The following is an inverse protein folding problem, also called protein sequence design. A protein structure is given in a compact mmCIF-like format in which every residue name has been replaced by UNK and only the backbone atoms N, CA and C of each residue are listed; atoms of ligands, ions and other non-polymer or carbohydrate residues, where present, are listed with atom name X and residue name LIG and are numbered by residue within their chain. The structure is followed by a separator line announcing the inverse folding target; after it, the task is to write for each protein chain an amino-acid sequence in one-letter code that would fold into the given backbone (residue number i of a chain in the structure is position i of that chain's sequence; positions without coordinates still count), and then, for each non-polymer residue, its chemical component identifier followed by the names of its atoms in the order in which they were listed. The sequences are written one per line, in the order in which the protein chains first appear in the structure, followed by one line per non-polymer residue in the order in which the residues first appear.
data_IF_143782618726
#
_entry.id   IF_143782618726
#
_cell.length_a   1.000
_cell.length_b   1.000
_cell.length_c   1.000
_cell.angle_alpha   90.00
_cell.angle_beta   90.00
_cell.angle_gamma   90.00
#
_symmetry.space_group_name_H-M   'P 1'
#
loop_
_entity.id
_entity.type
_entity.pdbx_description
1 polymer ?
#
# COMPACT_ATOMS: atom_id res chain seq x y z
N UNK A 1 26.54 -16.01 9.59
CA UNK A 1 26.54 -13.91 8.86
C UNK A 1 25.54 -14.27 7.46
N UNK A 2 24.37 -13.76 7.86
CA UNK A 2 23.75 -12.53 8.59
C UNK A 2 22.42 -13.67 9.54
N UNK A 3 22.80 -12.48 10.25
CA UNK A 3 21.24 -13.04 11.41
C UNK A 3 20.38 -11.36 11.93
N UNK A 4 19.73 -11.26 11.09
CA UNK A 4 19.48 -10.06 11.80
C UNK A 4 17.89 -9.23 11.05
N UNK A 5 17.07 -10.17 10.94
CA UNK A 5 15.80 -9.70 11.09
C UNK A 5 14.87 -10.46 11.76
N UNK A 6 14.53 -10.31 12.99
CA UNK A 6 13.82 -10.36 13.84
C UNK A 6 13.39 -10.59 15.28
N UNK A 7 12.97 -8.88 15.27
CA UNK A 7 12.05 -8.52 16.40
C UNK A 7 11.19 -7.29 15.80
N UNK A 8 9.89 -7.76 15.75
CA UNK A 8 8.82 -6.48 15.36
C UNK A 8 7.78 -6.87 16.39
N UNK A 9 7.59 -8.63 16.27
CA UNK A 9 5.93 -9.00 16.82
C UNK A 9 6.02 -9.07 18.39
N UNK A 10 7.11 -8.86 18.89
CA UNK A 10 7.15 -9.21 20.94
C UNK A 10 7.00 -7.30 21.24
N UNK A 11 7.60 -6.54 20.49
CA UNK A 11 8.01 -5.17 21.01
C UNK A 11 6.91 -4.56 21.03
N UNK A 12 4.76 -4.61 20.32
CA UNK A 12 4.70 -3.77 20.66
C UNK A 12 3.95 -3.18 21.54
N UNK A 13 4.41 -3.68 23.05
CA UNK A 13 4.10 -3.43 24.12
C UNK A 13 4.95 -2.93 24.96
N UNK A 14 6.09 -2.68 24.63
CA UNK A 14 7.84 -2.16 25.38
C UNK A 14 8.29 -1.69 24.15
N UNK A 15 8.79 -0.11 24.07
CA UNK A 15 8.47 0.67 25.77
C UNK A 15 7.61 2.14 25.35
N UNK A 16 6.80 2.17 25.86
CA UNK A 16 6.02 3.47 26.15
C UNK A 16 5.33 3.92 27.28
N UNK A 17 6.11 4.36 27.97
CA UNK A 17 5.98 5.10 29.72
C UNK A 17 7.03 4.13 30.34
N UNK A 18 6.78 4.91 31.69
CA UNK A 18 7.84 4.91 33.15
C UNK A 18 7.38 3.65 33.90
N UNK A 19 8.56 3.08 33.88
CA UNK A 19 8.76 1.51 35.01
C UNK A 19 7.54 1.44 36.18
N UNK A 20 6.40 1.56 35.99
CA UNK A 20 5.39 1.16 36.82
C UNK A 20 5.14 -0.11 36.50
N UNK A 21 4.32 -1.02 37.61
CA UNK A 21 4.14 -2.54 37.51
C UNK A 21 2.79 -2.22 36.99
N UNK A 22 2.42 -3.40 36.23
CA UNK A 22 1.25 -3.37 35.08
C UNK A 22 0.34 -3.34 36.30
N UNK A 23 -0.83 -2.81 36.43
CA UNK A 23 -1.89 -2.47 37.33
C UNK A 23 -2.71 -4.40 37.06
N UNK A 24 -3.48 -4.32 38.06
CA UNK A 24 -3.80 -5.82 38.30
C UNK A 24 -4.91 -6.29 37.21
N UNK A 25 -5.48 -5.25 36.55
CA UNK A 25 -6.29 -5.63 34.88
C UNK A 25 -5.41 -5.89 33.85
N UNK A 26 -4.25 -5.07 34.16
CA UNK A 26 -3.00 -5.54 32.71
C UNK A 26 -2.82 -7.03 33.25
N UNK A 27 -1.81 -6.99 34.60
CA UNK A 27 -1.61 -8.53 34.80
C UNK A 27 -2.51 -9.42 34.36
N UNK A 28 -4.07 -9.57 34.81
CA UNK A 28 -4.51 -10.61 34.79
C UNK A 28 -4.66 -10.70 32.92
N UNK A 29 -5.04 -9.46 31.84
CA UNK A 29 -4.62 -9.37 30.78
C UNK A 29 -3.87 -10.12 29.87
N UNK A 30 -2.75 -10.16 30.48
CA UNK A 30 -1.32 -10.81 30.09
C UNK A 30 -1.00 -12.39 30.36
N UNK A 31 -2.01 -12.51 31.52
CA UNK A 31 -1.98 -14.16 31.81
C UNK A 31 -3.01 -14.86 31.12
N UNK A 32 -3.94 -14.56 30.72
CA UNK A 32 -4.87 -14.68 30.16
C UNK A 32 -4.47 -14.75 28.12
N UNK A 33 -3.85 -13.58 28.11
CA UNK A 33 -3.07 -13.58 27.01
C UNK A 33 -1.70 -14.76 26.18
N UNK A 34 -1.43 -14.93 27.20
CA UNK A 34 -0.29 -16.21 27.66
C UNK A 34 -0.66 -17.40 27.42
N UNK A 35 -2.27 -18.00 27.93
CA UNK A 35 -2.87 -19.06 27.87
C UNK A 35 -3.20 -18.76 26.21
N UNK A 36 -3.95 -17.77 25.63
CA UNK A 36 -4.23 -18.42 24.31
C UNK A 36 -2.94 -18.43 23.54
N UNK A 37 -2.58 -17.27 23.40
CA UNK A 37 -0.70 -17.81 22.89
C UNK A 37 -0.59 -19.31 22.45
N UNK A 38 -0.42 -19.93 23.63
CA UNK A 38 0.01 -21.03 23.64
C UNK A 38 -0.96 -22.12 23.23
N UNK A 39 -2.22 -21.81 23.05
CA UNK A 39 -3.25 -22.72 22.93
C UNK A 39 -3.00 -22.59 21.22
N UNK A 40 -3.16 -21.58 20.32
CA UNK A 40 -2.77 -21.10 19.31
C UNK A 40 -1.14 -21.61 18.77
N UNK A 41 -0.29 -21.52 19.75
CA UNK A 41 1.06 -22.02 19.30
C UNK A 41 1.32 -23.48 19.17
N UNK A 42 0.31 -24.47 20.17
CA UNK A 42 0.02 -25.89 20.21
C UNK A 42 -1.02 -26.26 18.73
N UNK A 43 -1.71 -25.46 18.12
CA UNK A 43 -3.08 -25.18 17.32
C UNK A 43 -1.64 -25.51 15.39
N UNK A 44 -0.78 -24.31 15.44
CA UNK A 44 0.37 -24.26 14.45
C UNK A 44 1.32 -25.61 14.72
N UNK A 45 1.97 -26.13 15.89
CA UNK A 45 2.65 -26.76 15.95
C UNK A 45 1.54 -28.52 14.94
N UNK A 46 0.40 -28.71 15.90
CA UNK A 46 -0.66 -29.87 15.13
C UNK A 46 -0.91 -29.91 13.54
N UNK A 47 -0.88 -28.33 12.54
CA UNK A 47 -0.75 -28.26 11.50
C UNK A 47 0.19 -28.44 10.98
N UNK A 48 1.65 -27.91 11.33
CA UNK A 48 2.59 -28.47 11.32
C UNK A 48 3.05 -29.80 10.98
N UNK A 49 2.77 -30.84 12.17
CA UNK A 49 2.82 -31.96 12.03
C UNK A 49 1.93 -33.02 10.86
N UNK A 50 0.74 -32.22 10.59
CA UNK A 50 0.28 -32.73 9.67
C UNK A 50 1.33 -32.40 8.17
N UNK A 51 1.38 -31.27 8.23
CA UNK A 51 2.10 -30.91 6.87
C UNK A 51 2.96 -31.52 6.85
N UNK A 52 3.98 -32.11 7.35
CA UNK A 52 5.24 -33.09 7.45
C UNK A 52 4.58 -34.30 7.14
N UNK A 53 3.39 -34.60 7.50
CA UNK A 53 2.94 -35.76 7.35
C UNK A 53 2.57 -36.19 5.86
N UNK A 54 2.31 -35.15 5.24
CA UNK A 54 2.02 -35.20 3.76
C UNK A 54 3.45 -34.81 2.90
N UNK A 55 4.27 -34.85 3.40
CA UNK A 55 5.25 -34.09 2.79
C UNK A 55 5.35 -32.73 2.67
N UNK A 56 4.84 -31.88 2.97
CA UNK A 56 4.46 -30.14 2.80
C UNK A 56 5.43 -29.87 4.00
N UNK A 57 7.17 -30.06 3.64
CA UNK A 57 7.77 -29.24 4.55
C UNK A 57 8.33 -28.08 4.69
N UNK A 58 7.77 -27.28 4.03
CA UNK A 58 8.15 -26.49 4.19
C UNK A 58 7.03 -25.20 4.55
N UNK A 59 5.85 -25.58 3.99
CA UNK A 59 5.01 -25.29 4.49
C UNK A 59 4.55 -25.47 6.58
N UNK A 60 5.19 -26.69 6.73
CA UNK A 60 5.43 -27.41 8.15
C UNK A 60 6.16 -26.79 9.08
N UNK A 61 7.32 -25.91 8.34
CA UNK A 61 8.30 -25.42 8.81
C UNK A 61 7.87 -23.77 9.28
N UNK A 62 7.27 -23.30 8.04
CA UNK A 62 6.39 -21.86 8.33
C UNK A 62 5.52 -22.24 9.84
N UNK A 63 4.91 -23.13 9.82
CA UNK A 63 3.84 -23.14 11.01
C UNK A 63 4.32 -23.01 12.05
N UNK A 64 5.84 -23.86 11.85
CA UNK A 64 6.65 -23.70 13.72
C UNK A 64 7.20 -22.69 13.86
N UNK A 65 7.42 -21.72 12.55
CA UNK A 65 8.28 -20.27 12.84
C UNK A 65 6.85 -19.64 13.69
N UNK A 66 5.77 -19.94 13.10
CA UNK A 66 4.58 -18.74 13.57
C UNK A 66 4.17 -19.46 14.99
N UNK A 67 4.54 -20.35 15.13
CA UNK A 67 4.09 -21.42 16.99
C UNK A 67 5.04 -20.77 17.61
N UNK A 68 6.62 -20.40 17.41
CA UNK A 68 7.59 -19.62 17.83
C UNK A 68 7.94 -18.21 18.25
N UNK A 69 7.25 -17.80 17.53
CA UNK A 69 6.65 -16.40 16.91
C UNK A 69 5.55 -15.69 18.45
N UNK A 70 4.42 -16.78 18.83
CA UNK A 70 3.96 -16.68 19.86
C UNK A 70 4.40 -16.88 21.27
N UNK A 71 5.25 -18.11 21.06
CA UNK A 71 5.87 -18.61 22.45
C UNK A 71 7.07 -18.87 22.39
N UNK A 72 8.12 -18.18 22.06
CA UNK A 72 9.38 -18.39 22.35
C UNK A 72 9.86 -19.38 22.89
N UNK A 73 10.99 -20.16 22.61
CA UNK A 73 10.95 -21.81 22.74
C UNK A 73 10.48 -22.80 22.87
N UNK A 74 9.16 -22.39 22.75
CA UNK A 74 7.51 -23.74 22.04
C UNK A 74 8.83 -24.64 22.30
N UNK A 75 8.24 -25.46 23.32
CA UNK A 75 9.11 -27.16 23.33
C UNK A 75 8.32 -28.20 22.42
N UNK A 76 7.05 -28.10 21.91
CA UNK A 76 6.97 -29.14 20.98
C UNK A 76 7.33 -28.54 19.63
N UNK A 77 7.42 -27.04 19.36
CA UNK A 77 7.77 -26.44 18.28
C UNK A 77 9.09 -27.01 17.94
N UNK A 78 10.14 -26.62 18.94
CA UNK A 78 11.46 -26.71 19.26
C UNK A 78 11.58 -28.35 18.84
N UNK A 79 11.24 -28.95 19.05
CA UNK A 79 11.14 -30.97 19.25
C UNK A 79 10.74 -31.03 17.76
N UNK A 80 9.55 -30.49 17.04
CA UNK A 80 9.41 -30.84 15.64
C UNK A 80 10.69 -30.59 14.45
N UNK A 81 11.19 -29.87 14.86
CA UNK A 81 12.21 -29.33 14.31
C UNK A 81 13.74 -29.71 14.23
N UNK A 82 13.49 -31.10 15.41
CA UNK A 82 14.39 -32.18 15.72
C UNK A 82 15.43 -31.41 16.99
N UNK A 83 15.30 -30.40 17.43
CA UNK A 83 16.06 -29.67 18.57
C UNK A 83 15.46 -30.83 19.52
N UNK A 84 16.89 -30.93 20.64
CA UNK A 84 16.69 -31.22 21.72
C UNK A 84 16.90 -30.65 22.75
N UNK A 85 16.80 -31.22 24.50
CA UNK A 85 17.44 -30.04 25.38
C UNK A 85 18.53 -31.06 26.03
N UNK A 86 19.93 -30.31 25.55
CA UNK A 86 21.15 -30.92 26.05
C UNK A 86 22.05 -29.95 27.66
N UNK A 87 22.17 -30.38 28.56
CA UNK A 87 22.74 -29.88 29.78
C UNK A 87 24.30 -29.61 29.05
N UNK A 88 24.71 -28.58 29.21
CA UNK A 88 25.96 -28.35 28.76
C UNK A 88 26.80 -27.10 29.87
N UNK A 89 27.87 -27.50 30.58
CA UNK A 89 28.22 -26.57 31.77
C UNK A 89 26.81 -25.83 32.57
N UNK A 90 25.83 -27.41 33.11
CA UNK A 90 24.64 -26.67 34.23
C UNK A 90 23.48 -25.92 33.49
N UNK A 91 24.19 -25.59 32.31
CA UNK A 91 23.01 -24.86 31.68
C UNK A 91 21.99 -25.53 30.69
N UNK A 92 20.97 -25.50 30.79
CA UNK A 92 19.86 -26.40 29.41
C UNK A 92 19.82 -25.16 27.82
N UNK A 93 20.37 -26.30 27.46
CA UNK A 93 20.45 -25.66 26.10
C UNK A 93 19.71 -26.22 24.83
N UNK A 94 19.02 -25.79 23.68
CA UNK A 94 18.69 -26.39 22.48
C UNK A 94 20.04 -26.88 21.49
N UNK A 95 19.71 -28.02 21.49
CA UNK A 95 21.01 -29.08 20.50
C UNK A 95 20.06 -29.46 19.25
N UNK A 96 20.24 -29.17 17.70
CA UNK A 96 19.82 -29.32 16.62
C UNK A 96 19.98 -30.92 16.93
N UNK A 97 19.33 -31.93 16.26
CA UNK A 97 19.45 -32.95 16.43
C UNK A 97 19.12 -33.20 14.70
N UNK A 98 20.40 -33.56 13.37
CA UNK A 98 19.99 -32.92 12.61
C UNK A 98 19.79 -34.45 11.51
N UNK A 99 19.46 -35.34 12.57
CA UNK A 99 18.79 -36.97 11.87
C UNK A 99 17.47 -37.11 12.28
N UNK A 100 16.64 -36.20 13.22
CA UNK A 100 15.51 -35.86 13.84
C UNK A 100 14.46 -34.69 13.32
N UNK A 101 15.89 -33.61 11.82
CA UNK A 101 15.20 -32.67 11.86
C UNK A 101 14.24 -33.07 10.56
N UNK A 102 13.40 -32.27 10.09
CA UNK A 102 12.24 -32.58 8.69
C UNK A 102 12.94 -32.32 7.82
N UNK A 103 12.92 -32.78 6.37
CA UNK A 103 13.55 -32.35 5.47
C UNK A 103 13.55 -30.44 5.39
N UNK A 104 14.22 -30.10 4.40
CA UNK A 104 13.95 -28.60 4.26
C UNK A 104 13.20 -28.20 2.94
N UNK A 105 13.04 -29.04 2.06
CA UNK A 105 12.51 -29.09 1.29
C UNK A 105 11.29 -30.18 1.22
N UNK A 106 10.42 -29.83 0.36
CA UNK A 106 8.91 -30.64 -0.04
C UNK A 106 9.55 -31.79 -0.81
N UNK A 107 8.36 -32.78 -0.10
CA UNK A 107 8.42 -34.04 -0.91
C UNK A 107 8.13 -34.12 -2.56
N UNK A 108 9.49 -34.97 -3.14
CA UNK A 108 9.34 -34.85 -4.83
C UNK A 108 8.64 -36.74 -5.39
N UNK A 109 7.52 -36.69 -5.54
CA UNK A 109 6.67 -36.11 -6.22
C UNK A 109 5.45 -35.62 -4.91
N UNK A 110 4.76 -34.91 -4.51
CA UNK A 110 3.84 -34.55 -3.75
C UNK A 110 2.74 -35.67 -3.88
N UNK A 111 2.07 -35.80 -2.76
CA UNK A 111 0.79 -36.29 -2.38
C UNK A 111 -0.28 -35.83 -3.62
N UNK A 112 -1.02 -36.29 -4.28
CA UNK A 112 -2.29 -35.92 -5.24
C UNK A 112 -3.39 -34.84 -3.90
N UNK A 113 -3.60 -33.91 -3.89
CA UNK A 113 -4.85 -33.25 -3.80
C UNK A 113 -4.26 -33.00 -1.97
N UNK A 114 -2.81 -32.91 -1.61
CA UNK A 114 -2.30 -32.54 -0.07
C UNK A 114 -2.80 -30.74 -0.51
N UNK A 115 -2.51 -30.30 -1.26
CA UNK A 115 -2.44 -28.42 -1.18
C UNK A 115 -3.52 -28.23 -0.83
N UNK A 116 -4.49 -28.73 -1.56
CA UNK A 116 -6.42 -28.32 -1.51
C UNK A 116 -6.34 -28.65 0.02
N UNK A 117 -6.26 -29.64 0.32
CA UNK A 117 -6.23 -29.99 1.98
C UNK A 117 -5.27 -29.60 2.77
N UNK A 118 -4.66 -28.73 2.54
CA UNK A 118 -3.52 -28.09 3.41
C UNK A 118 -4.42 -26.54 3.71
N UNK A 119 -4.76 -25.97 2.57
CA UNK A 119 -5.95 -24.82 2.81
C UNK A 119 -7.06 -25.14 3.87
N UNK A 120 -7.71 -26.25 3.63
CA UNK A 120 -8.96 -26.77 4.33
C UNK A 120 -8.69 -26.73 5.78
N UNK A 121 -7.27 -27.36 6.11
CA UNK A 121 -7.12 -27.82 7.43
C UNK A 121 -6.46 -26.25 7.77
N UNK A 122 -5.59 -25.56 7.31
CA UNK A 122 -5.43 -24.02 7.54
C UNK A 122 -6.30 -22.86 8.04
N UNK A 123 -7.62 -23.38 7.09
CA UNK A 123 -8.85 -22.18 7.59
C UNK A 123 -9.37 -22.57 8.62
N UNK A 124 -9.32 -24.01 8.39
CA UNK A 124 -10.23 -24.26 10.25
C UNK A 124 -9.19 -24.24 10.96
N UNK A 125 -8.29 -24.13 11.47
CA UNK A 125 -7.22 -24.17 12.42
C UNK A 125 -7.56 -22.27 12.46
N UNK A 126 -6.92 -21.86 11.30
CA UNK A 126 -6.91 -20.01 11.31
C UNK A 126 -8.70 -19.69 12.25
N UNK A 127 -9.76 -20.17 11.59
CA UNK A 127 -10.90 -19.88 11.90
C UNK A 127 -10.98 -19.69 13.49
N UNK A 128 -10.22 -21.43 14.00
CA UNK A 128 -10.30 -21.63 15.73
C UNK A 128 -9.58 -20.65 16.25
N UNK A 129 -8.26 -19.96 15.89
CA UNK A 129 -7.79 -19.24 16.34
C UNK A 129 -8.25 -18.01 16.35
N UNK A 130 -8.84 -17.32 15.39
CA UNK A 130 -9.61 -16.16 15.31
C UNK A 130 -10.33 -15.64 16.78
N UNK A 131 -11.29 -16.64 16.78
CA UNK A 131 -12.45 -16.64 17.39
C UNK A 131 -11.32 -17.08 19.31
N UNK A 132 -10.73 -17.23 19.23
CA UNK A 132 -9.46 -17.17 20.47
C UNK A 132 -9.35 -15.65 20.88
N UNK A 133 -9.02 -15.19 20.00
CA UNK A 133 -8.39 -13.81 19.86
C UNK A 133 -9.15 -12.94 19.97
N UNK A 134 -10.54 -13.04 19.54
CA UNK A 134 -12.06 -12.75 19.62
C UNK A 134 -12.38 -12.38 20.71
N UNK A 135 -12.41 -13.66 21.56
CA UNK A 135 -12.95 -14.00 22.76
C UNK A 135 -11.97 -13.35 23.91
N UNK A 136 -10.26 -12.98 23.46
CA UNK A 136 -9.09 -12.22 24.09
C UNK A 136 -9.67 -10.42 23.97
N UNK A 137 -9.95 -10.42 22.89
CA UNK A 137 -10.18 -9.01 22.45
C UNK A 137 -11.70 -8.40 23.55
N UNK A 138 -12.55 -9.24 23.55
CA UNK A 138 -13.75 -9.40 24.35
C UNK A 138 -13.49 -9.17 25.94
N UNK A 139 -12.57 -9.90 26.20
CA UNK A 139 -12.07 -9.92 27.89
C UNK A 139 -11.27 -8.24 28.45
N UNK A 140 -10.48 -8.07 27.15
CA UNK A 140 -9.73 -6.86 27.16
C UNK A 140 -10.60 -5.92 27.58
N UNK A 141 -11.78 -5.52 26.53
CA UNK A 141 -12.98 -4.73 26.65
C UNK A 141 -13.26 -4.64 27.78
N UNK A 142 -13.65 -5.69 28.49
CA UNK A 142 -14.20 -5.44 29.76
C UNK A 142 -13.31 -5.47 30.87
N UNK A 143 -12.27 -5.09 30.70
CA UNK A 143 -10.99 -4.72 31.60
C UNK A 143 -10.86 -3.38 31.55
N UNK A 144 -11.41 -2.89 30.80
CA UNK A 144 -11.18 -1.15 30.15
C UNK A 144 -9.73 -1.24 29.61
N UNK A 145 -9.08 -2.12 29.05
CA UNK A 145 -8.50 -2.10 28.07
C UNK A 145 -8.00 -1.66 26.87
N UNK A 146 -8.93 -0.82 26.17
CA UNK A 146 -8.96 -0.39 25.04
C UNK A 146 -7.73 -0.78 23.54
N UNK A 147 -6.41 -0.50 24.42
CA UNK A 147 -5.21 -0.86 23.24
C UNK A 147 -5.45 -2.37 23.06
N UNK A 148 -5.39 -3.26 24.40
CA UNK A 148 -5.23 -4.61 24.43
C UNK A 148 -6.16 -5.33 23.81
N UNK A 149 -7.40 -5.09 23.64
CA UNK A 149 -8.69 -5.03 23.31
C UNK A 149 -8.68 -4.96 21.46
N UNK A 150 -8.04 -4.05 21.09
CA UNK A 150 -7.91 -3.66 19.67
C UNK A 150 -6.79 -4.73 18.93
N UNK A 151 -5.57 -4.46 19.51
CA UNK A 151 -4.40 -5.46 19.22
C UNK A 151 -5.02 -7.06 19.42
N UNK A 152 -5.74 -8.13 20.34
CA UNK A 152 -6.79 -8.92 20.09
C UNK A 152 -7.69 -9.21 19.10
N UNK A 153 -8.53 -8.26 18.33
CA UNK A 153 -9.08 -7.93 17.43
C UNK A 153 -8.29 -8.25 16.11
N UNK A 154 -7.48 -7.28 16.26
CA UNK A 154 -6.42 -6.64 14.95
C UNK A 154 -5.67 -8.62 14.55
N UNK A 155 -5.25 -9.05 15.91
CA UNK A 155 -5.02 -10.52 15.64
C UNK A 155 -5.63 -11.48 14.66
N UNK A 156 -6.77 -10.85 15.47
CA UNK A 156 -7.92 -12.18 15.33
C UNK A 156 -8.42 -12.45 13.18
N UNK A 157 -8.15 -11.13 12.72
CA UNK A 157 -8.12 -10.34 11.48
C UNK A 157 -7.71 -11.33 10.52
N UNK A 158 -5.94 -11.24 11.21
CA UNK A 158 -4.95 -11.64 10.26
C UNK A 158 -5.05 -13.29 10.35
N UNK A 159 -6.07 -13.82 11.48
CA UNK A 159 -6.19 -15.40 11.33
C UNK A 159 -7.78 -15.49 10.34
N UNK A 160 -8.30 -14.50 10.61
CA UNK A 160 -9.78 -14.64 10.00
C UNK A 160 -9.96 -13.42 9.42
N UNK A 161 -9.82 -13.19 8.21
CA UNK A 161 -10.35 -11.71 7.57
C UNK A 161 -11.76 -11.49 7.11
N UNK A 162 -11.99 -12.65 7.15
CA UNK A 162 -13.99 -12.53 6.65
C UNK A 162 -14.79 -12.60 8.69
N UNK A 163 -14.07 -12.63 9.57
CA UNK A 163 -14.66 -12.46 10.89
C UNK A 163 -15.10 -11.42 11.36
N UNK A 164 -16.49 -11.34 10.96
CA UNK A 164 -17.13 -9.67 11.53
C UNK A 164 -16.96 -9.25 12.66
N UNK A 165 -17.53 -10.19 13.56
CA UNK A 165 -16.75 -9.67 15.01
C UNK A 165 -15.64 -9.36 15.50
N UNK A 166 -14.31 -9.95 14.62
CA UNK A 166 -12.77 -9.27 14.55
C UNK A 166 -12.85 -7.93 14.20
N UNK A 167 -13.29 -7.88 12.79
CA UNK A 167 -13.39 -6.75 11.85
C UNK A 167 -13.84 -5.46 12.60
N UNK A 168 -15.39 -5.68 13.39
CA UNK A 168 -16.16 -4.62 13.92
C UNK A 168 -15.00 -4.31 15.24
N UNK A 169 -14.50 -5.34 15.73
CA UNK A 169 -13.68 -5.26 16.98
C UNK A 169 -12.09 -4.40 16.98
N UNK A 170 -11.96 -4.69 15.70
CA UNK A 170 -10.58 -3.97 15.41
C UNK A 170 -10.94 -2.78 14.76
N UNK A 171 -11.78 -1.76 14.94
CA UNK A 171 -12.31 -0.74 14.48
C UNK A 171 -12.87 -0.89 12.39
N UNK A 172 -13.21 -1.71 11.91
CA UNK A 172 -13.22 -1.97 10.69
C UNK A 172 -14.63 -1.33 10.00
N UNK A 173 -14.95 -0.92 9.52
CA UNK A 173 -16.45 -0.51 9.18
C UNK A 173 -16.91 -1.07 7.83
N UNK A 174 -18.30 -1.04 7.58
CA UNK A 174 -18.50 -0.98 6.17
C UNK A 174 -18.73 -0.28 5.51
N UNK A 175 -18.75 -0.04 4.09
CA UNK A 175 -18.78 1.29 3.44
C UNK A 175 -20.30 1.33 2.65
N UNK A 176 -20.42 1.81 1.62
CA UNK A 176 -21.67 1.95 0.83
C UNK A 176 -22.47 0.74 0.11
N UNK A 177 -21.10 0.21 -0.22
CA UNK A 177 -21.44 -1.61 -0.67
C UNK A 177 -21.69 -2.55 0.09
N UNK A 178 -21.70 -2.58 1.47
CA UNK A 178 -21.59 -3.36 2.83
C UNK A 178 -19.94 -4.10 2.29
N UNK A 179 -19.02 -3.28 2.05
CA UNK A 179 -17.92 -4.08 1.86
C UNK A 179 -17.06 -3.33 3.31
N UNK A 180 -16.23 -3.84 3.79
CA UNK A 180 -15.47 -4.26 5.18
C UNK A 180 -14.21 -3.68 4.49
N UNK A 181 -13.98 -2.01 5.11
CA UNK A 181 -12.87 -1.29 5.12
C UNK A 181 -12.10 -0.86 6.25
N UNK A 182 -11.10 -1.12 6.12
CA UNK A 182 -9.87 -1.26 7.55
C UNK A 182 -10.04 0.64 7.83
N UNK A 183 -10.09 0.54 9.27
CA UNK A 183 -9.89 2.12 9.86
C UNK A 183 -9.36 3.39 9.06
N UNK A 184 -8.24 3.22 8.88
CA UNK A 184 -7.08 3.53 7.63
C UNK A 184 -7.65 3.99 6.58
N UNK A 185 -8.69 2.78 5.75
CA UNK A 185 -9.24 3.09 4.50
C UNK A 185 -10.53 4.42 4.58
N UNK A 186 -11.12 3.84 5.73
CA UNK A 186 -12.30 4.56 6.15
C UNK A 186 -11.87 6.22 6.41
N UNK A 187 -11.07 6.76 6.84
CA UNK A 187 -9.83 8.14 7.21
C UNK A 187 -9.34 8.39 5.84
N UNK A 188 -9.08 7.30 4.90
CA UNK A 188 -8.35 8.18 3.58
C UNK A 188 -9.49 8.32 3.01
N UNK A 189 -10.81 7.68 2.66
CA UNK A 189 -11.92 8.09 2.25
C UNK A 189 -12.65 9.66 2.96
N UNK A 190 -12.63 9.50 4.19
CA UNK A 190 -12.74 11.02 4.91
C UNK A 190 -12.15 12.04 4.52
N UNK A 191 -10.81 11.88 4.48
CA UNK A 191 -9.52 12.91 3.70
C UNK A 191 -10.31 13.34 2.34
N UNK A 192 -10.17 12.29 1.80
CA UNK A 192 -11.04 12.23 0.15
C UNK A 192 -12.42 12.95 -0.53
N UNK A 193 -12.86 12.99 0.75
CA UNK A 193 -14.51 13.78 0.60
C UNK A 193 -14.08 14.76 0.81
N UNK A 194 -13.29 15.13 2.06
CA UNK A 194 -13.23 16.35 2.73
C UNK A 194 -12.10 17.44 1.58
N UNK A 195 -11.37 16.77 0.67
CA UNK A 195 -10.39 17.34 -0.55
C UNK A 195 -11.51 18.21 -1.13
N UNK A 196 -12.36 17.38 -1.98
CA UNK A 196 -13.39 17.52 -3.06
C UNK A 196 -14.45 18.36 -2.35
N UNK A 197 -15.05 18.20 -1.14
CA UNK A 197 -16.13 19.46 -0.45
C UNK A 197 -15.31 20.84 -0.14
N UNK A 198 -14.18 20.87 0.27
CA UNK A 198 -13.51 22.11 0.31
C UNK A 198 -12.99 22.56 -0.84
N UNK A 199 -13.41 22.21 -2.40
CA UNK A 199 -13.41 22.79 -3.77
C UNK A 199 -13.96 23.75 -3.60
N UNK A 200 -13.26 25.27 -4.03
CA UNK A 200 -13.81 26.37 -3.76
C UNK A 200 -14.66 26.70 -4.90
N UNK A 201 -16.01 27.58 -4.86
CA UNK A 201 -16.84 27.80 -5.81
C UNK A 201 -16.06 28.23 -7.07
N UNK A 202 -16.84 27.94 -8.65
CA UNK A 202 -16.37 27.71 -9.52
C UNK A 202 -16.35 29.57 -10.07
N UNK A 203 -15.02 30.08 -9.99
CA UNK A 203 -14.77 31.45 -10.90
C UNK A 203 -14.75 31.64 -12.08
N UNK A 204 -15.70 32.44 -13.17
CA UNK A 204 -15.29 32.25 -14.47
C UNK A 204 -14.27 33.40 -14.38
N UNK A 205 -12.77 32.97 -14.91
CA UNK A 205 -11.87 33.56 -15.79
C UNK A 205 -12.28 34.43 -17.33
N UNK A 206 -12.32 35.78 -16.75
CA UNK A 206 -12.88 36.78 -18.08
C UNK A 206 -11.10 36.88 -19.14
N UNK A 207 -10.26 36.86 -18.93
CA UNK A 207 -8.56 37.43 -19.55
C UNK A 207 -8.01 35.95 -19.35
N UNK A 208 -8.32 35.40 -20.66
CA UNK A 208 -7.89 34.28 -20.87
C UNK A 208 -6.46 34.59 -21.52
N UNK A 209 -5.06 33.97 -21.50
CA UNK A 209 -4.12 33.66 -22.12
C UNK A 209 -4.26 33.96 -23.42
N UNK A 210 -3.83 35.02 -24.53
CA UNK A 210 -3.59 35.67 -25.50
C UNK A 210 -3.66 33.99 -26.81
N UNK A 211 -2.81 32.75 -25.92
CA UNK A 211 -2.55 31.92 -26.95
C UNK A 211 -3.84 31.05 -26.91
N UNK A 212 -4.62 31.21 -25.92
CA UNK A 212 -5.90 30.24 -26.17
C UNK A 212 -6.64 30.71 -27.38
N UNK A 213 -6.70 31.41 -28.20
CA UNK A 213 -7.62 31.62 -29.13
C UNK A 213 -6.81 30.61 -30.77
N UNK A 214 -5.42 30.12 -30.28
CA UNK A 214 -4.84 29.93 -31.44
C UNK A 214 -4.44 28.46 -31.30
N UNK A 215 -4.75 27.75 -29.98
CA UNK A 215 -4.88 26.49 -29.61
C UNK A 215 -6.20 26.04 -29.66
N UNK A 216 -7.16 26.52 -29.42
CA UNK A 216 -9.02 25.95 -29.27
C UNK A 216 -9.37 26.57 -30.59
N UNK A 217 -9.61 25.94 -31.66
CA UNK A 217 -10.19 26.57 -32.93
C UNK A 217 -11.43 25.98 -32.84
N UNK A 218 -11.66 24.82 -32.60
CA UNK A 218 -13.38 24.22 -32.22
C UNK A 218 -14.52 24.79 -31.78
N UNK A 219 -14.00 25.25 -30.48
CA UNK A 219 -14.76 26.23 -29.88
C UNK A 219 -14.31 27.41 -28.73
N UNK A 220 -14.88 28.55 -28.46
CA UNK A 220 -14.31 29.25 -27.67
C UNK A 220 -13.52 28.81 -26.20
N UNK A 221 -12.14 28.90 -26.19
CA UNK A 221 -11.30 28.64 -24.94
C UNK A 221 -12.48 29.34 -23.52
N UNK A 222 -12.97 28.58 -22.10
CA UNK A 222 -13.22 29.06 -21.29
C UNK A 222 -12.36 28.92 -20.15
N UNK A 223 -12.20 29.75 -19.25
CA UNK A 223 -11.60 29.66 -18.00
C UNK A 223 -12.76 29.23 -16.83
N UNK A 224 -12.07 28.42 -15.50
CA UNK A 224 -12.64 28.48 -14.43
C UNK A 224 -11.87 28.36 -13.28
N UNK A 225 -11.77 29.09 -12.42
CA UNK A 225 -10.44 28.95 -11.10
C UNK A 225 -12.01 28.36 -9.80
N UNK A 226 -10.82 27.98 -9.47
CA UNK A 226 -11.28 27.00 -8.42
C UNK A 226 -9.89 27.32 -7.19
N UNK A 227 -10.12 29.08 -6.49
CA UNK A 227 -8.97 28.81 -5.99
C UNK A 227 -7.62 29.21 -6.40
N UNK A 228 -6.75 28.40 -6.49
CA UNK A 228 -5.63 28.18 -6.85
C UNK A 228 -5.05 27.48 -8.23
N UNK A 229 -6.19 27.19 -8.11
CA UNK A 229 -6.14 25.75 -9.63
C UNK A 229 -7.11 26.74 -10.52
N UNK A 230 -6.50 26.58 -11.84
CA UNK A 230 -7.35 27.39 -13.57
C UNK A 230 -7.80 26.39 -13.82
N UNK A 231 -8.95 25.82 -14.83
CA UNK A 231 -8.84 25.11 -15.82
C UNK A 231 -9.28 25.57 -17.29
N UNK A 232 -9.08 25.54 -18.05
CA UNK A 232 -8.53 26.15 -19.45
C UNK A 232 -8.93 25.09 -20.36
N UNK A 233 -10.11 25.21 -21.66
CA UNK A 233 -10.44 24.10 -22.05
C UNK A 233 -11.54 24.49 -23.03
N UNK A 234 -11.55 24.04 -24.14
CA UNK A 234 -13.00 24.20 -25.15
C UNK A 234 -14.36 23.24 -25.00
N UNK A 235 -14.54 23.21 -23.49
CA UNK A 235 -15.57 22.15 -23.10
C UNK A 235 -16.61 22.46 -22.00
N UNK A 236 -17.25 22.04 -21.15
CA UNK A 236 -18.48 22.80 -20.01
C UNK A 236 -18.23 22.16 -18.91
N UNK A 237 -17.39 20.92 -18.96
CA UNK A 237 -17.19 20.14 -17.63
C UNK A 237 -16.31 20.54 -16.88
N UNK A 238 -15.85 22.00 -17.11
CA UNK A 238 -14.66 22.24 -15.91
C UNK A 238 -15.05 22.85 -14.73
N UNK A 239 -16.46 22.52 -14.36
CA UNK A 239 -16.20 22.10 -12.60
C UNK A 239 -16.10 20.95 -12.08
N UNK A 240 -16.48 19.82 -12.82
CA UNK A 240 -15.98 18.64 -12.48
C UNK A 240 -14.14 18.37 -12.28
N UNK A 241 -13.57 18.46 -13.26
CA UNK A 241 -12.01 19.00 -13.78
C UNK A 241 -11.29 19.36 -12.38
N UNK A 242 -12.48 20.83 -12.48
CA UNK A 242 -11.76 21.59 -10.89
C UNK A 242 -11.92 20.82 -9.54
N UNK A 243 -12.89 20.65 -9.97
CA UNK A 243 -13.21 19.50 -8.19
C UNK A 243 -11.89 18.32 -7.94
N UNK A 244 -11.72 17.80 -9.22
CA UNK A 244 -10.28 16.89 -9.08
C UNK A 244 -9.04 16.78 -8.88
N UNK A 245 -8.91 18.10 -9.65
CA UNK A 245 -7.88 19.12 -9.88
C UNK A 245 -7.33 19.32 -8.62
N UNK A 246 -8.22 20.00 -7.99
CA UNK A 246 -8.53 20.54 -6.99
C UNK A 246 -7.82 19.75 -5.35
N UNK A 247 -8.64 18.77 -5.47
CA UNK A 247 -8.65 17.37 -4.69
C UNK A 247 -7.34 16.86 -4.73
N UNK A 248 -6.85 16.80 -6.03
CA UNK A 248 -5.71 15.96 -6.40
C UNK A 248 -4.10 17.05 -5.79
N UNK A 249 -4.28 18.60 -5.64
CA UNK A 249 -3.34 19.24 -5.49
C UNK A 249 -3.62 19.52 -4.09
N UNK A 250 -4.85 19.49 -3.25
CA UNK A 250 -4.76 19.29 -1.59
C UNK A 250 -4.09 18.36 -1.22
N UNK A 251 -4.67 16.67 -1.72
CA UNK A 251 -4.39 15.61 -0.61
C UNK A 251 -2.64 15.57 -1.20
N UNK A 252 -2.34 15.85 -1.96
CA UNK A 252 -0.55 15.52 -2.30
C UNK A 252 0.00 17.00 -1.64
N UNK A 253 -0.64 17.97 -1.09
CA UNK A 253 -0.11 19.41 -0.41
C UNK A 253 0.10 18.60 0.93
N UNK A 254 -0.69 17.83 1.55
CA UNK A 254 -1.16 17.26 2.87
C UNK A 254 -0.36 16.75 3.42
N UNK A 255 0.14 15.24 1.63
CA UNK A 255 1.48 14.11 1.85
C UNK A 255 2.87 14.88 1.66
N UNK A 256 2.95 15.64 1.05
CA UNK A 256 4.30 16.09 0.82
C UNK A 256 4.74 17.42 1.23
N UNK A 257 3.88 18.22 2.03
CA UNK A 257 3.92 19.73 2.56
C UNK A 257 3.88 20.49 1.10
N UNK A 258 3.50 22.18 2.12
CA UNK A 258 3.18 23.21 0.69
C UNK A 258 2.29 23.25 -0.14
N UNK A 259 1.77 23.97 -0.33
CA UNK A 259 0.60 24.58 -1.42
C UNK A 259 1.24 24.86 -2.77
N UNK A 260 0.35 24.56 -3.70
CA UNK A 260 0.79 25.44 -5.03
C UNK A 260 0.33 26.70 -4.77
N UNK A 261 0.94 27.50 -5.62
CA UNK A 261 0.81 29.35 -5.42
C UNK A 261 -0.52 29.05 -6.65
N UNK A 262 0.09 28.70 -7.91
CA UNK A 262 -1.08 28.75 -9.01
C UNK A 262 -0.84 27.99 -9.60
N UNK A 263 -1.97 27.12 -10.78
CA UNK A 263 -1.56 25.94 -11.66
C UNK A 263 -3.06 25.96 -12.07
N UNK A 264 -2.52 26.07 -14.10
CA UNK A 264 -3.25 26.09 -15.11
C UNK A 264 -3.61 24.65 -15.33
N UNK A 265 -4.29 23.69 -15.85
CA UNK A 265 -4.72 22.72 -16.13
C UNK A 265 -5.55 22.64 -17.64
N UNK A 266 -4.75 22.48 -18.85
CA UNK A 266 -5.40 22.76 -19.81
C UNK A 266 -6.07 21.83 -20.24
N UNK A 267 -6.95 21.77 -20.75
CA UNK A 267 -7.61 20.98 -21.16
C UNK A 267 -8.06 20.63 -22.66
N UNK A 268 -7.62 19.83 -23.21
CA UNK A 268 -8.03 19.48 -24.55
C UNK A 268 -8.69 18.72 -25.15
N UNK A 269 -9.22 18.97 -25.63
CA UNK A 269 -10.90 18.16 -26.30
C UNK A 269 -10.37 16.96 -26.90
N UNK A 270 -9.41 16.96 -27.63
CA UNK A 270 -8.43 15.54 -28.35
C UNK A 270 -7.35 16.17 -29.23
N UNK A 271 -6.58 15.34 -29.60
CA UNK A 271 -5.38 15.00 -30.08
C UNK A 271 -4.80 16.41 -30.96
N UNK A 272 -5.63 17.12 -31.84
CA UNK A 272 -5.43 17.84 -33.02
C UNK A 272 -5.68 19.13 -32.07
N UNK A 273 -6.33 19.42 -30.95
CA UNK A 273 -6.57 20.48 -29.81
C UNK A 273 -5.17 20.43 -29.28
N UNK A 274 -4.52 19.03 -28.91
CA UNK A 274 -3.51 19.05 -28.22
C UNK A 274 -2.52 19.33 -29.24
N UNK A 275 -2.02 19.32 -30.51
CA UNK A 275 -1.17 19.36 -31.28
C UNK A 275 -1.10 21.37 -31.55
N UNK A 276 -2.41 21.74 -31.90
CA UNK A 276 -2.16 22.92 -31.69
C UNK A 276 -2.08 23.61 -30.33
N UNK A 277 -2.38 23.39 -29.61
CA UNK A 277 -1.97 23.89 -28.21
C UNK A 277 -0.25 23.49 -28.32
N UNK A 278 0.64 22.81 -28.29
CA UNK A 278 1.77 22.64 -28.38
C UNK A 278 2.46 23.17 -29.55
N UNK A 279 2.11 23.56 -30.57
CA UNK A 279 2.52 24.43 -31.79
C UNK A 279 2.19 25.80 -31.07
N UNK A 280 1.30 26.19 -30.70
CA UNK A 280 0.83 27.96 -30.36
C UNK A 280 1.40 28.24 -29.29
N UNK A 281 1.45 27.26 -28.25
CA UNK A 281 1.97 27.57 -26.60
C UNK A 281 3.35 27.41 -26.48
N UNK A 282 4.16 26.30 -27.12
CA UNK A 282 5.29 25.76 -27.19
C UNK A 282 6.35 25.76 -28.25
N UNK A 283 5.86 26.58 -28.98
CA UNK A 283 6.90 26.11 -30.57
C UNK A 283 7.99 26.48 -30.42
N UNK A 284 8.62 24.53 -31.40
CA UNK A 284 9.95 24.42 -31.27
C UNK A 284 10.29 23.38 -30.00
N UNK A 285 9.66 23.06 -29.11
CA UNK A 285 10.02 21.88 -27.91
C UNK A 285 9.70 20.47 -28.58
N UNK A 286 11.21 19.66 -28.83
CA UNK A 286 10.83 18.74 -29.39
C UNK A 286 10.48 17.24 -28.73
N UNK A 287 9.70 16.94 -29.26
CA UNK A 287 8.97 15.02 -28.85
C UNK A 287 7.88 16.13 -27.94
N UNK A 288 7.46 17.54 -27.49
CA UNK A 288 6.39 18.02 -26.76
C UNK A 288 4.87 17.36 -27.35
N UNK A 289 4.52 17.32 -28.62
CA UNK A 289 3.70 16.48 -29.09
C UNK A 289 3.32 15.07 -29.08
N UNK A 290 4.06 14.42 -28.55
CA UNK A 290 4.05 13.20 -27.94
C UNK A 290 4.03 12.60 -26.25
N UNK A 291 4.80 13.63 -25.51
CA UNK A 291 4.56 13.69 -24.57
C UNK A 291 3.83 14.43 -23.51
N UNK A 292 2.86 13.62 -23.50
CA UNK A 292 1.72 14.55 -22.84
C UNK A 292 2.26 14.24 -20.85
N UNK A 293 1.61 15.38 -20.38
CA UNK A 293 2.48 15.68 -18.80
C UNK A 293 3.35 16.56 -18.51
N UNK A 294 2.84 17.63 -17.76
CA UNK A 294 3.96 18.80 -17.41
C UNK A 294 4.66 19.63 -18.71
N UNK A 295 3.85 20.51 -18.56
CA UNK A 295 4.42 21.34 -19.73
C UNK A 295 4.72 23.01 -19.34
N UNK A 296 4.83 23.24 -18.16
CA UNK A 296 5.97 24.19 -17.70
C UNK A 296 5.74 23.78 -16.29
N UNK A 297 6.33 25.44 -15.75
CA UNK A 297 6.64 25.55 -14.34
C UNK A 297 4.86 25.69 -13.72
N UNK A 298 4.39 26.04 -13.85
CA UNK A 298 2.60 25.98 -13.74
C UNK A 298 1.25 25.95 -14.42
N UNK A 299 1.98 25.35 -15.28
CA UNK A 299 1.27 24.05 -15.97
C UNK A 299 1.21 23.25 -16.25
N UNK A 300 0.21 22.39 -16.41
CA UNK A 300 -0.38 20.79 -16.80
C UNK A 300 -1.38 21.01 -18.10
N UNK A 301 -1.37 19.64 -18.82
CA UNK A 301 -1.82 19.66 -20.18
C UNK A 301 -2.52 18.00 -19.74
N UNK A 302 -4.05 17.70 -20.01
CA UNK A 302 -5.02 17.30 -20.00
C UNK A 302 -5.18 16.64 -21.17
N UNK A 303 -5.47 15.64 -21.98
CA UNK A 303 -6.14 15.07 -23.13
C UNK A 303 -7.22 14.64 -23.35
N UNK A 304 -8.56 15.06 -23.42
CA UNK A 304 -9.57 14.10 -23.32
C UNK A 304 -9.43 13.00 -24.57
N UNK A 305 -10.44 11.85 -23.78
CA UNK A 305 -10.17 10.63 -24.99
C UNK A 305 -12.10 11.14 -25.25
N UNK A 306 -12.11 11.24 -26.65
CA UNK A 306 -13.74 11.46 -26.86
C UNK A 306 -15.10 10.44 -26.76
N UNK A 307 -14.29 9.24 -26.25
CA UNK A 307 -15.13 8.05 -25.99
C UNK A 307 -15.28 8.28 -24.54
N UNK A 308 -15.15 8.15 -23.68
CA UNK A 308 -14.60 8.28 -21.86
C UNK A 308 -14.25 9.26 -21.47
N UNK A 309 -15.00 10.29 -21.24
CA UNK A 309 -14.75 11.84 -20.36
C UNK A 309 -14.09 11.31 -18.72
N UNK A 310 -14.29 10.14 -18.34
CA UNK A 310 -14.09 9.19 -16.89
C UNK A 310 -12.40 9.13 -17.26
N UNK A 311 -12.17 8.96 -18.31
CA UNK A 311 -10.38 8.82 -18.62
C UNK A 311 -9.57 10.16 -18.46
N UNK A 312 -10.19 11.32 -18.83
CA UNK A 312 -10.03 12.11 -19.06
C UNK A 312 -9.90 13.06 -17.32
N UNK A 313 -10.85 12.36 -16.25
CA UNK A 313 -11.12 13.50 -15.16
C UNK A 313 -9.64 12.35 -14.60
N UNK A 314 -9.23 10.94 -14.92
CA UNK A 314 -7.94 10.18 -14.45
C UNK A 314 -6.95 11.07 -14.92
N UNK A 315 -7.11 11.19 -15.93
CA UNK A 315 -5.44 12.23 -16.68
C UNK A 315 -5.31 13.49 -15.97
N UNK A 316 -6.65 14.06 -15.42
CA UNK A 316 -6.26 15.49 -14.75
C UNK A 316 -5.99 15.13 -13.40
N UNK A 317 -6.18 14.11 -12.86
CA UNK A 317 -5.60 14.02 -11.15
C UNK A 317 -4.44 13.49 -11.53
N UNK A 318 -3.87 13.14 -12.22
CA UNK A 318 -2.43 12.21 -12.55
C UNK A 318 -1.76 13.14 -12.88
N UNK A 319 -2.20 14.05 -13.86
CA UNK A 319 -1.20 15.22 -14.18
C UNK A 319 -0.73 16.12 -13.18
N UNK A 320 -2.03 16.90 -12.32
CA UNK A 320 -1.78 17.68 -11.36
C UNK A 320 -1.05 16.98 -10.10
N UNK A 321 -1.09 15.74 -9.71
CA UNK A 321 -0.45 14.74 -8.86
C UNK A 321 0.92 15.12 -9.52
N UNK A 322 1.21 14.84 -10.48
CA UNK A 322 2.89 14.09 -11.30
C UNK A 322 3.23 15.74 -11.18
N UNK A 323 2.72 17.00 -11.47
CA UNK A 323 3.79 18.45 -11.32
C UNK A 323 3.85 18.57 -9.71
N UNK A 324 2.44 18.13 -8.84
CA UNK A 324 3.22 18.82 -7.23
C UNK A 324 4.47 17.78 -6.97
N UNK A 325 4.72 16.65 -7.49
CA UNK A 325 5.46 15.47 -7.26
C UNK A 325 7.00 16.35 -7.84
N UNK A 326 6.52 16.82 -8.95
CA UNK A 326 7.84 17.41 -9.75
C UNK A 326 8.28 18.59 -9.16
N UNK A 327 7.49 19.54 -8.75
CA UNK A 327 7.94 20.44 -7.85
C UNK A 327 8.87 20.42 -7.01
N UNK A 328 8.27 19.70 -6.29
CA UNK A 328 8.93 18.96 -4.98
C UNK A 328 10.27 18.17 -4.76
N UNK A 329 10.52 17.10 -5.71
CA UNK A 329 11.30 16.19 -6.06
C UNK A 329 12.23 16.38 -7.34
N UNK A 330 11.67 18.01 -8.24
CA UNK A 330 12.77 17.98 -9.50
C UNK A 330 12.28 16.94 -10.34
N UNK A 331 12.57 17.07 -12.00
CA UNK A 331 12.46 16.09 -12.91
C UNK A 331 13.06 14.94 -12.11
N UNK A 332 12.12 14.25 -12.52
CA UNK A 332 12.72 12.27 -11.69
C UNK A 332 13.52 11.79 -12.91
N UNK A 333 14.66 10.97 -12.64
CA UNK A 333 15.10 10.15 -13.84
C UNK A 333 14.70 8.85 -13.41
N UNK A 334 13.94 8.66 -12.71
CA UNK A 334 13.12 7.29 -12.16
C UNK A 334 11.82 7.57 -12.18
N UNK A 335 10.98 7.22 -12.74
CA UNK A 335 9.40 7.61 -13.02
C UNK A 335 8.31 6.84 -11.74
N UNK A 336 8.93 5.60 -10.93
CA UNK A 336 8.29 5.04 -10.22
C UNK A 336 7.49 5.61 -9.14
N UNK A 337 7.99 6.61 -8.47
CA UNK A 337 7.60 7.01 -7.48
C UNK A 337 6.48 8.08 -7.93
N UNK A 338 6.88 8.99 -8.61
CA UNK A 338 5.73 9.89 -9.95
C UNK A 338 4.39 8.91 -10.14
N UNK A 339 4.58 7.80 -10.66
CA UNK A 339 3.77 6.63 -11.37
C UNK A 339 2.78 6.34 -10.33
N UNK A 340 3.57 5.51 -8.92
CA UNK A 340 3.33 4.77 -7.78
C UNK A 340 2.33 5.76 -7.08
N UNK A 341 2.56 7.12 -7.18
CA UNK A 341 1.59 8.33 -5.66
C UNK A 341 0.81 8.57 -6.73
N UNK A 342 0.95 9.22 -8.48
CA UNK A 342 -0.46 9.78 -9.06
C UNK A 342 -1.08 8.48 -9.12
N UNK A 343 -1.13 7.19 -9.38
CA UNK A 343 -1.64 6.40 -9.66
C UNK A 343 -2.72 5.76 -8.09
N UNK A 344 -1.92 5.96 -6.96
CA UNK A 344 -2.51 6.06 -5.91
C UNK A 344 -3.35 7.07 -5.36
N UNK A 345 -3.37 8.74 -5.65
CA UNK A 345 -4.18 9.41 -6.01
C UNK A 345 -5.33 9.27 -6.44
N UNK A 346 -5.00 9.10 -7.74
CA UNK A 346 -6.07 8.30 -8.81
C UNK A 346 -7.05 8.02 -8.26
N UNK A 347 -6.72 6.44 -7.55
CA UNK A 347 -7.52 5.29 -6.82
C UNK A 347 -8.19 6.38 -5.62
N UNK A 348 -7.78 7.02 -4.93
CA UNK A 348 -8.15 7.59 -3.74
C UNK A 348 -9.61 8.45 -4.30
N UNK A 349 -9.21 9.55 -5.22
CA UNK A 349 -10.44 10.17 -5.49
C UNK A 349 -11.55 9.88 -6.21
N UNK A 350 -10.93 9.33 -7.85
CA UNK A 350 -11.99 8.22 -8.48
C UNK A 350 -12.32 6.97 -8.10
N UNK A 351 -11.94 6.09 -7.19
CA UNK A 351 -12.23 4.75 -7.00
C UNK A 351 -11.78 3.94 -7.80
N UNK A 352 -10.97 4.41 -8.87
CA UNK A 352 -10.51 3.42 -9.74
C UNK A 352 -9.06 4.00 -10.56
N UNK A 353 -8.44 3.29 -11.08
CA UNK A 353 -7.12 3.69 -12.13
C UNK A 353 -7.24 3.01 -13.69
N UNK A 354 -7.42 3.43 -14.65
CA UNK A 354 -7.71 3.17 -15.75
C UNK A 354 -6.25 3.61 -16.78
N UNK A 355 -5.94 4.35 -16.15
CA UNK A 355 -4.82 5.34 -17.08
C UNK A 355 -3.74 5.07 -15.44
N UNK A 356 -2.81 3.86 -15.70
CA UNK A 356 -1.18 3.76 -15.89
C UNK A 356 -1.10 4.16 -17.49
N UNK A 357 0.05 4.79 -17.17
CA UNK A 357 0.57 4.47 -19.08
C UNK A 357 0.64 3.42 -19.90
N UNK A 358 0.31 2.57 -19.31
CA UNK A 358 0.91 0.97 -19.40
C UNK A 358 -0.60 -0.07 -19.84
N UNK A 359 -1.46 0.25 -19.76
CA UNK A 359 -2.71 -0.24 -20.01
C UNK A 359 -3.50 0.35 -21.16
N UNK A 360 -3.18 -0.18 -22.43
CA UNK A 360 -3.94 -0.05 -23.69
C UNK A 360 -5.04 -0.70 -23.77
N UNK A 361 -6.21 0.00 -22.79
CA UNK A 361 -7.15 -0.94 -22.62
C UNK A 361 -8.19 -0.02 -22.10
N UNK A 362 -9.25 0.59 -22.33
CA UNK A 362 -10.37 1.31 -21.28
C UNK A 362 -11.11 0.55 -20.58
N UNK A 363 -11.19 -0.66 -21.13
CA UNK A 363 -12.21 -1.94 -20.33
C UNK A 363 -11.49 -2.70 -19.37
N UNK A 364 -10.25 -2.21 -18.54
CA UNK A 364 -9.38 -3.04 -17.82
C UNK A 364 -10.13 -2.93 -16.47
N UNK A 365 -10.40 -4.34 -15.64
CA UNK A 365 -11.19 -4.40 -14.31
C UNK A 365 -10.58 -3.68 -13.09
N UNK A 366 -11.58 -3.54 -12.36
CA UNK A 366 -11.37 -2.90 -11.24
C UNK A 366 -10.01 -3.40 -10.25
N UNK A 367 -9.59 -2.45 -9.50
CA UNK A 367 -8.42 -3.35 -8.95
C UNK A 367 -8.67 -3.67 -7.55
N UNK A 368 -10.12 -4.15 -6.86
CA UNK A 368 -10.60 -4.67 -5.68
C UNK A 368 -10.31 -6.13 -5.34
N UNK A 369 -9.90 -7.10 -7.09
CA UNK A 369 -9.58 -8.21 -6.98
C UNK A 369 -8.28 -8.49 -7.97
N UNK A 370 -8.20 -7.93 -9.15
CA UNK A 370 -7.33 -8.56 -10.27
C UNK A 370 -5.76 -7.89 -9.75
N UNK A 371 -5.32 -6.97 -9.74
CA UNK A 371 -4.03 -6.33 -9.19
C UNK A 371 -3.28 -7.15 -7.87
N UNK A 372 -4.44 -6.80 -6.55
CA UNK A 372 -3.84 -7.52 -5.63
C UNK A 372 -3.84 -8.85 -5.69
N UNK A 373 -4.66 -9.53 -6.35
CA UNK A 373 -5.06 -11.16 -7.04
C UNK A 373 -3.36 -11.75 -7.34
N UNK A 374 -3.23 -10.51 -8.38
CA UNK A 374 -1.77 -10.93 -9.71
C UNK A 374 -0.47 -10.50 -8.64
N UNK A 375 0.17 -9.59 -8.16
CA UNK A 375 0.69 -9.54 -7.14
C UNK A 375 1.05 -10.55 -5.94
N UNK A 376 -0.66 -10.81 -5.07
CA UNK A 376 -0.27 -12.16 -4.46
C UNK A 376 0.38 -13.65 -4.90
N UNK A 377 0.00 -13.98 -6.37
CA UNK A 377 0.16 -14.63 -7.05
C UNK A 377 1.55 -14.63 -7.19
N UNK A 378 1.97 -13.39 -7.99
CA UNK A 378 3.68 -13.37 -7.88
C UNK A 378 4.15 -13.93 -6.91
N UNK A 379 3.81 -13.32 -6.00
CA UNK A 379 4.80 -13.57 -4.17
C UNK A 379 4.95 -14.83 -3.95
N UNK A 380 3.72 -15.84 -3.57
CA UNK A 380 3.33 -16.92 -3.27
C UNK A 380 4.29 -17.96 -4.63
N UNK A 381 4.09 -17.56 -6.32
CA UNK A 381 5.27 -18.67 -6.75
C UNK A 381 6.76 -17.99 -7.08
N UNK A 382 7.19 -17.14 -6.29
CA UNK A 382 8.77 -16.47 -6.01
C UNK A 382 8.83 -15.19 -7.70
N UNK A 383 7.97 -15.25 -7.74
CA UNK A 383 8.10 -14.60 -9.25
C UNK A 383 7.52 -12.95 -9.20
N UNK A 384 7.59 -12.77 -7.93
CA UNK A 384 7.23 -11.39 -7.72
C UNK A 384 8.36 -10.01 -8.14
N UNK A 385 8.01 -9.26 -9.14
CA UNK A 385 8.89 -8.06 -9.25
C UNK A 385 9.88 -7.38 -8.01
N UNK A 386 11.39 -7.11 -8.21
CA UNK A 386 11.88 -7.13 -6.90
C UNK A 386 11.79 -5.55 -6.72
N UNK A 387 11.73 -4.62 -5.54
CA UNK A 387 11.55 -3.12 -5.36
C UNK A 387 12.86 -2.88 -6.06
N UNK A 388 14.05 -3.52 -5.89
CA UNK A 388 15.61 -3.06 -6.40
C UNK A 388 15.10 -2.57 -8.14
N UNK A 389 14.45 -3.46 -8.33
CA UNK A 389 14.24 -3.50 -10.13
C UNK A 389 13.67 -2.67 -10.42
N UNK A 390 12.44 -2.01 -9.88
CA UNK A 390 11.29 -1.36 -9.84
C UNK A 390 11.93 0.09 -9.59
N UNK A 391 12.44 0.11 -8.73
CA UNK A 391 13.24 1.88 -8.20
C UNK A 391 13.59 1.97 -9.28
N UNK A 392 15.05 1.54 -9.91
CA UNK A 392 15.74 1.79 -10.87
C UNK A 392 14.96 1.60 -12.54
N UNK A 393 14.14 0.96 -12.72
CA UNK A 393 13.38 0.92 -14.38
C UNK A 393 13.02 2.23 -14.92
N UNK A 394 13.33 2.54 -15.78
CA UNK A 394 13.08 3.61 -16.49
C UNK A 394 11.73 2.98 -17.08
N UNK A 395 11.47 2.14 -17.71
CA UNK A 395 10.39 1.67 -18.17
C UNK A 395 9.94 0.24 -17.47
N UNK A 396 8.63 0.91 -16.94
CA UNK A 396 8.31 -0.50 -15.82
C UNK A 396 7.63 -1.38 -16.49
N UNK A 397 7.51 -2.37 -16.64
CA UNK A 397 6.47 -3.26 -17.24
C UNK A 397 5.23 -3.51 -16.18
N UNK A 398 4.00 -3.99 -16.81
CA UNK A 398 3.12 -4.18 -15.47
C UNK A 398 3.10 -4.62 -14.62
N UNK A 399 4.00 -5.48 -14.09
CA UNK A 399 4.11 -5.70 -12.72
C UNK A 399 4.41 -4.85 -12.29
N UNK A 400 5.88 -4.60 -12.78
CA UNK A 400 6.53 -3.46 -11.97
C UNK A 400 5.87 -2.13 -11.26
N UNK A 401 4.38 -1.83 -12.35
CA UNK A 401 3.22 -0.42 -12.09
C UNK A 401 2.51 -1.24 -10.60
N UNK A 402 2.27 -2.71 -11.27
CA UNK A 402 1.77 -2.98 -9.62
C UNK A 402 2.31 -3.42 -8.47
N UNK A 403 3.17 -3.55 -8.82
CA UNK A 403 4.39 -3.56 -7.47
C UNK A 403 4.03 -2.09 -6.81
N UNK A 404 4.81 -1.19 -7.81
CA UNK A 404 5.05 0.10 -7.25
C UNK A 404 3.81 1.20 -6.96
N UNK A 405 2.54 0.79 -7.54
CA UNK A 405 1.41 1.26 -6.89
C UNK A 405 1.04 0.92 -5.59
N UNK A 406 1.27 -0.30 -5.08
CA UNK A 406 1.18 -0.71 -3.62
C UNK A 406 2.44 -0.85 -2.75
N UNK A 407 3.20 -0.33 -3.57
CA UNK A 407 4.93 0.30 -2.50
C UNK A 407 4.62 1.99 -1.69
N UNK A 408 4.26 2.23 -2.81
CA UNK A 408 3.59 4.10 -2.33
C UNK A 408 2.82 3.83 -1.13
N UNK A 409 1.80 3.30 -1.85
CA UNK A 409 0.81 3.13 -0.81
C UNK A 409 1.16 2.38 0.10
N UNK A 410 2.42 1.77 0.69
CA UNK A 410 2.93 1.03 1.63
C UNK A 410 3.77 2.68 2.21
N UNK A 411 4.13 3.44 1.21
CA UNK A 411 5.15 4.71 1.89
C UNK A 411 4.18 6.05 2.49
N UNK A 412 3.23 6.08 1.65
CA UNK A 412 2.11 7.10 2.08
C UNK A 412 1.69 7.05 3.25
N UNK A 413 0.75 6.00 3.43
CA UNK A 413 1.12 4.59 4.20
C UNK A 413 1.78 4.57 5.24
N UNK A 414 2.39 3.60 5.82
CA UNK A 414 3.21 3.67 7.10
C UNK A 414 4.33 4.53 7.40
N UNK A 415 4.96 5.14 6.36
CA UNK A 415 5.89 6.23 6.11
C UNK A 415 5.66 7.45 5.83
N UNK A 416 4.50 8.10 5.64
CA UNK A 416 3.92 9.43 5.38
C UNK A 416 4.81 10.74 5.78
N UNK A 417 5.32 10.46 7.34
CA UNK A 417 6.60 11.46 8.42
C UNK A 417 7.55 11.87 7.30
N UNK A 418 8.34 10.81 6.85
CA UNK A 418 9.49 10.75 5.99
C UNK A 418 9.10 11.34 4.62
N UNK A 419 7.78 11.74 4.02
CA UNK A 419 7.69 11.24 2.31
C UNK A 419 8.80 12.86 2.18
N UNK A 420 8.64 14.08 3.03
CA UNK A 420 9.21 15.92 2.40
C UNK A 420 10.45 15.31 2.83
N UNK A 421 10.91 14.47 3.28
CA UNK A 421 12.49 14.00 3.65
C UNK A 421 12.96 13.54 2.60
N UNK A 422 12.28 12.28 2.01
CA UNK A 422 12.95 11.70 0.82
C UNK A 422 12.17 12.49 -0.25
N UNK A 423 11.66 13.48 -0.51
CA UNK A 423 11.43 13.79 -2.08
C UNK A 423 12.40 15.06 -2.27
N UNK A 424 13.16 15.96 -0.72
CA UNK A 424 13.86 16.92 -0.54
C UNK A 424 15.49 16.10 -1.22
N UNK A 425 15.68 14.87 -0.58
CA UNK A 425 17.11 13.94 -1.48
C UNK A 425 16.39 13.77 -2.42
N UNK A 426 15.93 12.85 -2.91
CA UNK A 426 15.81 13.11 -4.35
C UNK A 426 15.82 14.04 -5.35
N UNK A 427 15.14 15.12 -4.91
CA UNK A 427 15.70 16.46 -5.62
C UNK A 427 17.24 16.83 -6.20
N UNK A 428 18.01 15.91 -5.13
CA UNK A 428 19.48 16.48 -5.31
C UNK A 428 20.18 15.33 -5.35
N UNK A 429 20.22 14.26 -5.04
CA UNK A 429 20.24 12.53 -5.19
C UNK A 429 20.51 12.19 -6.97
N UNK A 430 21.37 11.87 -7.77
CA UNK A 430 21.21 11.22 -8.93
C UNK A 430 21.01 9.58 -8.47
N UNK A 431 21.32 8.75 -7.49
CA UNK A 431 20.70 7.63 -7.36
C UNK A 431 19.34 7.55 -6.06
N UNK A 432 18.82 6.72 -6.63
CA UNK A 432 17.16 6.52 -5.94
C UNK A 432 17.38 5.75 -4.83
N UNK A 433 18.38 4.88 -4.24
CA UNK A 433 19.08 4.10 -3.55
C UNK A 433 19.22 5.27 -2.54
N UNK A 434 19.98 6.05 -2.57
CA UNK A 434 20.52 6.83 -1.54
C UNK A 434 19.44 7.85 -0.89
N UNK A 435 18.42 8.02 -2.25
CA UNK A 435 17.13 9.39 -1.82
C UNK A 435 16.07 8.13 -0.46
N UNK A 436 16.10 7.21 -0.97
CA UNK A 436 15.48 5.96 -0.20
C UNK A 436 15.60 6.08 1.39
N UNK A 437 17.51 5.96 1.30
CA UNK A 437 18.50 5.78 2.89
C UNK A 437 18.20 6.96 3.14
N UNK A 438 18.18 8.27 2.50
CA UNK A 438 17.87 9.50 3.21
C UNK A 438 16.91 9.42 3.65
N UNK A 439 15.42 9.37 3.20
CA UNK A 439 14.42 9.75 3.25
C UNK A 439 14.00 8.70 4.67
N UNK A 440 14.37 7.20 4.19
CA UNK A 440 13.57 6.66 5.29
C UNK A 440 14.35 5.71 6.30
N UNK A 441 16.00 6.10 5.99
CA UNK A 441 16.82 5.39 7.01
C UNK A 441 16.64 3.58 6.41
N UNK A 442 16.25 3.40 5.67
CA UNK A 442 16.60 2.14 5.10
C UNK A 442 16.99 1.96 3.55
N UNK A 443 17.57 0.73 3.38
CA UNK A 443 17.55 0.33 1.21
C UNK A 443 16.42 -0.24 0.92
N UNK A 444 16.55 -0.50 -0.17
CA UNK A 444 15.17 -0.98 -0.98
C UNK A 444 15.27 -2.36 -0.30
N UNK A 445 16.22 -3.30 -0.27
CA UNK A 445 15.80 -4.61 0.31
C UNK A 445 15.19 -4.78 2.07
N UNK A 446 15.68 -3.40 2.47
CA UNK A 446 14.79 -3.45 4.19
C UNK A 446 13.40 -3.46 3.64
N UNK A 447 13.20 -2.07 3.14
CA UNK A 447 12.16 -1.34 2.96
C UNK A 447 10.82 -2.49 1.88
N UNK A 448 11.70 -3.38 1.05
CA UNK A 448 11.17 -5.11 0.56
C UNK A 448 10.28 -5.74 1.45
N UNK A 449 11.18 -6.20 2.58
CA UNK A 449 10.66 -7.07 3.62
C UNK A 449 9.53 -6.76 4.62
N UNK A 450 9.49 -5.04 4.88
CA UNK A 450 8.77 -3.95 5.47
C UNK A 450 7.43 -4.16 4.41
N UNK A 451 7.47 -4.22 3.14
CA UNK A 451 6.75 -4.39 2.10
C UNK A 451 5.80 -4.88 2.07
N UNK A 452 6.56 -6.66 1.87
CA UNK A 452 5.94 -7.87 2.15
C UNK A 452 4.91 -7.84 3.21
N UNK A 453 5.38 -8.15 4.33
CA UNK A 453 4.55 -8.22 5.72
C UNK A 453 3.27 -7.04 5.78
N UNK A 454 3.55 -5.58 5.25
CA UNK A 454 2.41 -4.79 5.05
C UNK A 454 1.41 -5.67 3.94
N UNK A 455 1.83 -6.13 3.22
CA UNK A 455 1.09 -6.20 2.34
C UNK A 455 -0.08 -7.35 2.23
N UNK A 456 0.76 -8.55 3.02
CA UNK A 456 0.50 -10.05 3.43
C UNK A 456 -0.97 -9.36 4.91
N UNK A 457 -0.58 -8.60 5.26
CA UNK A 457 -1.60 -7.90 6.60
C UNK A 457 -2.96 -7.16 5.81
N UNK A 458 -2.77 -6.30 5.03
CA UNK A 458 -3.63 -5.60 3.76
C UNK A 458 -4.26 -5.82 2.74
#
# INVERSE_FOLDING_TARGET
MTRLATIIVLLLVAPILAQDAPDASEAKFIEQSGKVNRGVADAHVGLARWCFKQGLNVAGREQIDCALQLVPEHEKAMKELGYKRKKADGVETWVLDEKRAPPREDATPLKPGAIDAFADERDKMYGEAAAEYVKLGEYAAKLELPAYARVSYETAVRYDPLNEKALAGAGWVKDELDEWISPREARERDETSDALTSTPDPESVSDLPGWTSGAFKSAPAKGTAFGKITIIGSGDNHSEFGRFAWGASKLTAGLLGGEVDTLRVVVAGNEAEHQDYCATRHPGVPGLSQSKWVVGANEVEVVLDPKDDKLGLERAVYAVTVFEIRRRCGESRHPWFEIGFASNMTRRLLGRVTTAPFSGDASGPSESGRWKRTLRMLISDGRAPSLPKAVVSRDPDEQQVILVHYFVRYLVQERAGALPTFCAAWKVEDDAENALKQGWEADSATLEAAFLVWFDAN
#
